data_IF_665694527073
#
_entry.id   IF_665694527073
#
_cell.length_a   1.000
_cell.length_b   1.000
_cell.length_c   1.000
_cell.angle_alpha   90.00
_cell.angle_beta   90.00
_cell.angle_gamma   90.00
#
_symmetry.space_group_name_H-M   'P 1'
#
loop_
_entity.id
_entity.type
_entity.pdbx_description
1 polymer ?
#
# COMPACT_ATOMS: atom_id res chain seq x y z
N UNK A 1 16.64 15.75 11.13
CA UNK A 1 15.85 16.80 10.43
C UNK A 1 14.87 16.60 10.89
N UNK A 2 13.71 17.64 10.95
CA UNK A 2 12.35 17.13 10.88
C UNK A 2 11.80 17.05 9.90
N UNK A 3 10.90 15.33 10.09
CA UNK A 3 10.45 14.99 8.62
C UNK A 3 8.84 15.63 8.51
N UNK A 4 8.33 16.50 7.47
CA UNK A 4 7.35 16.08 7.45
C UNK A 4 6.76 15.46 6.24
N UNK A 5 5.31 15.16 6.24
CA UNK A 5 4.60 14.59 5.65
C UNK A 5 3.37 15.35 4.74
N UNK A 6 2.77 15.29 3.67
CA UNK A 6 1.93 15.75 3.05
C UNK A 6 0.26 15.01 3.82
N UNK A 7 -0.32 16.24 3.87
CA UNK A 7 -1.66 15.64 4.14
C UNK A 7 -2.67 14.95 3.54
N UNK A 8 -2.32 14.80 2.14
CA UNK A 8 -3.35 13.66 1.53
C UNK A 8 -2.43 12.36 1.45
N UNK A 9 -1.19 11.88 2.41
CA UNK A 9 -0.72 10.81 2.32
C UNK A 9 -1.43 10.16 4.43
N UNK A 10 -2.04 11.15 4.84
CA UNK A 10 -2.30 11.03 5.90
C UNK A 10 -3.66 10.13 5.59
N UNK A 11 -4.25 10.33 4.38
CA UNK A 11 -5.63 9.85 4.07
C UNK A 11 -5.73 8.46 4.45
N UNK A 12 -4.76 7.59 3.81
CA UNK A 12 -4.70 6.18 4.38
C UNK A 12 -5.17 6.12 6.03
N UNK A 13 -4.28 6.31 7.30
CA UNK A 13 -4.35 6.19 8.34
C UNK A 13 -6.07 7.06 8.64
N UNK A 14 -6.68 7.52 8.07
CA UNK A 14 -7.89 8.09 8.53
C UNK A 14 -9.16 7.77 8.01
N UNK A 15 -9.01 7.43 6.87
CA UNK A 15 -10.07 5.97 6.10
C UNK A 15 -10.59 5.60 7.22
N UNK A 16 -10.06 4.67 8.23
CA UNK A 16 -10.50 3.64 9.21
C UNK A 16 -11.02 4.49 10.22
N UNK A 17 -10.34 5.41 10.09
CA UNK A 17 -10.90 6.59 11.68
C UNK A 17 -12.15 7.10 11.23
N UNK A 18 -12.34 7.96 10.08
CA UNK A 18 -13.44 8.30 9.38
C UNK A 18 -15.11 7.71 9.79
N UNK A 19 -14.62 6.27 9.01
CA UNK A 19 -15.62 5.44 9.09
C UNK A 19 -15.96 4.63 10.02
N UNK A 20 -15.08 4.27 11.43
CA UNK A 20 -15.46 4.49 12.24
C UNK A 20 -16.53 5.43 13.01
N UNK A 21 -16.02 6.84 12.89
CA UNK A 21 -16.75 7.35 13.53
C UNK A 21 -18.42 7.62 12.77
N UNK A 22 -18.55 7.84 11.69
CA UNK A 22 -19.69 7.43 10.49
C UNK A 22 -20.45 6.46 11.07
N UNK A 23 -20.11 5.53 11.60
CA UNK A 23 -20.69 4.00 12.02
C UNK A 23 -20.98 4.39 13.61
N UNK A 24 -20.48 5.18 14.13
CA UNK A 24 -21.17 5.64 15.17
C UNK A 24 -22.16 6.25 15.36
N UNK A 25 -22.41 7.09 14.51
CA UNK A 25 -23.75 8.05 14.10
C UNK A 25 -24.43 7.49 13.60
N UNK A 26 -24.37 5.88 12.56
CA UNK A 26 -25.23 4.98 11.88
C UNK A 26 -24.38 4.15 11.42
N UNK A 27 -24.39 2.88 12.07
CA UNK A 27 -23.81 1.66 11.69
C UNK A 27 -24.04 1.17 10.09
N UNK A 28 -25.22 1.09 9.90
CA UNK A 28 -25.55 0.82 8.63
C UNK A 28 -24.84 1.63 7.02
N UNK A 29 -24.30 2.83 7.32
CA UNK A 29 -23.51 3.86 6.51
C UNK A 29 -22.05 3.32 5.99
N UNK A 30 -21.79 3.23 5.10
CA UNK A 30 -20.87 2.15 4.09
C UNK A 30 -19.75 3.87 4.02
N UNK A 31 -18.41 3.50 3.27
CA UNK A 31 -17.57 4.54 2.70
C UNK A 31 -18.67 5.48 1.34
N UNK A 32 -19.21 4.83 0.76
CA UNK A 32 -20.17 5.41 -0.15
C UNK A 32 -21.22 6.52 -0.06
N UNK A 33 -21.37 6.42 1.27
CA UNK A 33 -22.37 7.45 1.88
C UNK A 33 -21.61 8.67 2.29
N UNK A 34 -20.69 8.67 1.98
CA UNK A 34 -19.88 10.06 2.67
C UNK A 34 -19.02 10.40 2.00
N UNK A 35 -18.77 11.88 1.77
CA UNK A 35 -17.19 12.41 0.85
C UNK A 35 -16.63 12.82 2.54
N UNK A 36 -15.06 12.99 2.53
CA UNK A 36 -14.31 13.61 3.57
C UNK A 36 -13.19 14.11 3.19
N UNK A 37 -13.35 15.55 3.43
CA UNK A 37 -11.67 16.01 3.42
C UNK A 37 -10.72 16.20 4.80
N UNK A 38 -9.44 16.01 4.92
CA UNK A 38 -9.14 17.05 5.91
C UNK A 38 -9.18 18.76 6.00
N UNK A 39 -9.60 19.58 7.13
CA UNK A 39 -9.63 20.82 6.89
C UNK A 39 -8.74 21.66 6.67
N UNK A 40 -8.33 22.40 5.80
CA UNK A 40 -7.49 23.48 5.73
C UNK A 40 -8.08 24.78 5.64
N UNK A 41 -7.93 25.24 7.12
CA UNK A 41 -8.45 26.76 7.64
C UNK A 41 -6.95 27.87 7.30
N UNK A 42 -7.17 28.95 7.22
CA UNK A 42 -6.28 29.78 6.89
C UNK A 42 -5.16 29.40 7.80
N UNK A 43 -4.06 29.17 7.84
CA UNK A 43 -2.59 28.92 8.54
C UNK A 43 -2.46 27.31 8.77
N UNK A 44 -3.15 26.18 9.03
CA UNK A 44 -3.73 24.97 8.12
C UNK A 44 -2.11 24.48 7.73
N UNK A 45 -1.34 23.78 8.30
CA UNK A 45 0.54 23.33 7.47
C UNK A 45 0.04 22.26 5.88
N UNK A 46 0.35 22.61 5.42
CA UNK A 46 0.66 21.28 4.23
C UNK A 46 1.02 20.35 4.45
N UNK A 47 1.92 20.56 5.46
CA UNK A 47 2.78 19.21 5.87
C UNK A 47 3.15 19.33 7.70
N UNK A 48 2.88 18.09 7.90
CA UNK A 48 2.71 17.58 9.09
C UNK A 48 4.18 16.94 9.73
N UNK A 49 4.42 17.65 11.13
CA UNK A 49 5.87 17.34 11.63
C UNK A 49 5.11 15.91 12.19
N UNK A 50 5.87 14.42 12.12
CA UNK A 50 5.63 13.69 11.93
C UNK A 50 6.49 13.06 13.03
N UNK A 51 7.82 13.86 13.96
CA UNK A 51 8.80 13.56 14.97
C UNK A 51 8.40 13.52 15.87
N UNK A 52 7.02 14.45 16.32
CA UNK A 52 6.81 13.56 18.13
C UNK A 52 5.00 13.58 17.87
N UNK A 53 5.01 13.01 19.04
CA UNK A 53 4.50 11.96 19.88
C UNK A 53 2.88 11.48 19.21
N UNK A 54 2.24 12.72 18.34
CA UNK A 54 0.53 12.90 18.01
C UNK A 54 0.36 13.66 17.25
N UNK A 55 -0.26 13.60 15.78
CA UNK A 55 -0.81 14.61 14.79
C UNK A 55 -2.08 14.27 15.34
N UNK A 56 -2.60 15.95 15.39
CA UNK A 56 -4.14 16.10 15.25
C UNK A 56 -4.30 16.96 13.81
N UNK A 57 -5.23 15.65 13.29
CA UNK A 57 -6.28 16.32 12.22
C UNK A 57 -7.55 16.52 11.86
N UNK A 58 -8.14 17.79 12.03
CA UNK A 58 -9.53 18.18 11.79
C UNK A 58 -9.88 17.85 10.25
N UNK A 59 -10.86 17.14 10.69
CA UNK A 59 -11.82 16.35 9.07
C UNK A 59 -13.03 16.56 9.33
N UNK A 60 -13.72 17.17 7.83
CA UNK A 60 -15.06 17.77 7.21
C UNK A 60 -15.55 16.31 6.54
N UNK A 61 -16.70 15.95 7.36
CA UNK A 61 -17.72 14.85 6.26
C UNK A 61 -19.14 15.68 6.19
N UNK A 62 -19.15 15.23 4.96
CA UNK A 62 -20.50 15.58 3.97
C UNK A 62 -20.89 14.30 3.75
N UNK A 63 -22.55 13.98 4.18
CA UNK A 63 -23.35 13.12 3.93
C UNK A 63 -23.79 12.65 2.47
N UNK A 64 -23.39 11.76 1.53
CA UNK A 64 -23.85 11.69 0.41
C UNK A 64 -24.69 10.15 0.03
N UNK A 65 -25.83 10.02 -0.36
CA UNK A 65 -26.64 8.98 -0.90
C UNK A 65 -27.01 8.58 0.26
N UNK A 66 -27.17 7.49 1.56
CA UNK A 66 -27.89 7.31 2.52
C UNK A 66 -27.60 7.75 3.36
N UNK A 67 -26.67 9.07 3.37
CA UNK A 67 -26.62 10.35 4.45
C UNK A 67 -26.57 11.47 4.03
N UNK A 68 -27.06 12.19 4.77
CA UNK A 68 -27.56 13.56 5.14
C UNK A 68 -26.58 14.47 6.47
N UNK A 69 -26.30 15.77 5.64
CA UNK A 69 -25.65 16.96 6.63
C UNK A 69 -24.35 16.78 6.62
N UNK A 70 -23.60 17.48 7.35
CA UNK A 70 -22.26 17.82 7.40
C UNK A 70 -21.85 17.76 9.20
N UNK A 71 -20.54 17.16 9.12
CA UNK A 71 -19.98 17.32 10.35
C UNK A 71 -18.88 17.86 10.49
N UNK A 72 -17.95 18.67 11.06
CA UNK A 72 -16.90 19.45 11.09
C UNK A 72 -16.03 19.70 12.56
N UNK A 73 -14.98 19.02 12.74
CA UNK A 73 -14.40 19.13 14.04
C UNK A 73 -14.08 17.31 14.61
N UNK A 74 -13.98 16.64 13.93
CA UNK A 74 -13.51 15.53 15.00
C UNK A 74 -11.56 15.47 14.49
N UNK A 75 -11.61 16.10 15.81
CA UNK A 75 -9.61 15.85 16.20
C UNK A 75 -9.45 13.78 16.04
N UNK A 76 -8.66 13.75 14.84
CA UNK A 76 -8.38 12.62 14.87
C UNK A 76 -7.08 12.56 15.12
N UNK A 77 -6.46 11.84 16.87
CA UNK A 77 -5.17 11.65 17.25
C UNK A 77 -4.67 10.24 16.07
N UNK A 78 -3.69 11.14 14.91
CA UNK A 78 -2.99 9.91 14.41
C UNK A 78 -1.85 9.70 15.52
N UNK A 79 -2.06 8.33 16.37
CA UNK A 79 -0.51 7.67 16.93
C UNK A 79 0.91 7.88 15.68
N UNK A 80 1.28 8.41 16.48
CA UNK A 80 3.00 8.29 15.75
C UNK A 80 3.10 8.01 14.27
N UNK A 81 3.09 8.88 13.38
CA UNK A 81 4.27 7.75 11.85
C UNK A 81 5.46 7.90 12.35
N UNK A 82 5.66 6.54 12.79
CA UNK A 82 6.87 6.20 13.26
C UNK A 82 7.44 5.29 11.23
N UNK A 83 7.83 5.99 11.24
CA UNK A 83 8.72 5.77 10.05
C UNK A 83 9.38 4.74 9.99
N UNK A 84 9.21 3.47 8.80
CA UNK A 84 9.31 2.20 9.54
C UNK A 84 10.23 1.75 8.02
N UNK A 85 11.63 1.26 8.96
CA UNK A 85 12.27 0.98 8.08
C UNK A 85 12.02 0.08 7.01
N UNK A 86 11.25 -0.10 5.61
CA UNK A 86 11.27 -1.12 4.20
C UNK A 86 12.06 -3.13 4.81
N UNK A 87 13.05 -2.54 5.20
CA UNK A 87 13.87 -3.67 5.46
C UNK A 87 13.99 -4.43 7.20
N UNK A 88 12.49 -3.85 8.15
CA UNK A 88 12.07 -4.99 8.81
C UNK A 88 10.93 -5.54 8.22
N UNK A 89 10.44 -5.28 7.08
CA UNK A 89 9.43 -6.52 6.72
C UNK A 89 10.07 -7.75 6.18
N UNK A 90 9.40 -9.12 6.71
CA UNK A 90 10.30 -10.04 6.72
C UNK A 90 9.84 -11.07 5.72
N UNK A 91 10.92 -11.28 4.43
CA UNK A 91 10.47 -11.51 3.02
C UNK A 91 9.35 -13.07 3.31
N UNK A 92 9.80 -13.73 4.73
CA UNK A 92 9.40 -15.37 4.97
C UNK A 92 7.49 -15.12 5.07
N UNK A 93 7.18 -13.68 5.36
CA UNK A 93 5.78 -13.23 5.10
C UNK A 93 4.99 -13.61 4.04
N UNK A 94 5.70 -13.06 2.75
CA UNK A 94 5.54 -13.03 1.40
C UNK A 94 5.22 -14.22 1.22
N UNK A 95 5.63 -15.30 1.22
CA UNK A 95 5.53 -17.00 0.95
C UNK A 95 5.36 -17.05 -0.28
N UNK A 96 5.92 -18.32 -0.98
CA UNK A 96 5.69 -18.67 -2.55
C UNK A 96 4.23 -18.30 -2.80
N UNK A 97 4.17 -17.53 -3.81
CA UNK A 97 3.10 -16.89 -4.78
C UNK A 97 2.03 -18.20 -4.98
N UNK A 98 0.54 -18.66 -4.43
CA UNK A 98 0.28 -19.99 -3.77
C UNK A 98 -0.59 -20.23 -5.25
N UNK A 99 -0.64 -18.97 -5.95
CA UNK A 99 -2.12 -19.41 -7.20
C UNK A 99 -1.16 -19.42 -8.30
N UNK A 100 -1.53 -20.56 -9.03
CA UNK A 100 -0.85 -20.76 -10.86
C UNK A 100 -1.40 -19.80 -11.41
N UNK A 101 -0.61 -19.04 -12.08
CA UNK A 101 -0.39 -18.00 -12.98
C UNK A 101 -1.27 -17.85 -14.61
N UNK A 102 -2.71 -18.15 -14.76
CA UNK A 102 -3.52 -18.25 -15.99
C UNK A 102 -2.90 -19.73 -16.29
N UNK A 103 -4.45 -20.01 -17.05
CA UNK A 103 -5.17 -20.48 -17.88
C UNK A 103 -5.26 -19.81 -19.46
N UNK A 104 -4.75 -20.68 -20.65
CA UNK A 104 -5.28 -20.50 -21.88
C UNK A 104 -4.04 -19.24 -22.67
N UNK A 105 -2.33 -19.74 -22.61
CA UNK A 105 -1.59 -19.96 -23.75
C UNK A 105 -0.74 -18.52 -24.62
N UNK A 106 0.33 -18.53 -25.16
CA UNK A 106 1.47 -19.74 -25.01
C UNK A 106 2.49 -18.70 -24.56
N UNK A 107 3.45 -19.57 -23.57
CA UNK A 107 5.11 -19.22 -23.29
C UNK A 107 6.00 -18.20 -22.35
N UNK A 108 4.77 -17.16 -22.53
CA UNK A 108 5.47 -16.07 -21.98
C UNK A 108 4.67 -15.08 -21.15
N UNK A 109 4.96 -14.65 -19.59
CA UNK A 109 4.28 -13.43 -18.92
C UNK A 109 5.04 -12.42 -18.43
N UNK A 110 3.81 -11.40 -18.43
CA UNK A 110 4.49 -9.96 -18.83
C UNK A 110 5.06 -9.71 -17.07
N UNK A 111 6.15 -8.85 -17.00
CA UNK A 111 6.89 -8.19 -15.85
C UNK A 111 5.92 -7.47 -14.89
N UNK A 112 4.71 -6.42 -15.63
CA UNK A 112 3.56 -6.02 -14.84
C UNK A 112 2.75 -6.99 -14.62
N UNK A 113 2.29 -8.07 -14.90
CA UNK A 113 1.83 -9.21 -14.28
C UNK A 113 2.26 -9.57 -12.89
N UNK A 114 3.79 -9.79 -13.23
CA UNK A 114 4.69 -10.57 -12.01
C UNK A 114 4.83 -9.63 -10.45
N UNK A 115 4.45 -7.88 -10.47
CA UNK A 115 4.84 -7.11 -10.21
C UNK A 115 3.27 -7.01 -9.28
N UNK A 116 2.33 -7.36 -9.86
CA UNK A 116 1.54 -7.00 -9.31
C UNK A 116 0.54 -8.24 -8.54
N UNK A 117 0.88 -9.12 -8.34
CA UNK A 117 1.38 -10.39 -8.08
C UNK A 117 2.25 -10.08 -6.66
N UNK A 118 3.60 -9.73 -6.49
CA UNK A 118 4.31 -9.66 -5.48
C UNK A 118 3.85 -8.32 -4.46
N UNK A 119 3.33 -6.78 -5.31
CA UNK A 119 2.25 -6.41 -4.19
C UNK A 119 1.16 -6.93 -3.55
N UNK A 120 0.45 -7.96 -4.00
CA UNK A 120 -0.47 -8.43 -2.61
C UNK A 120 0.50 -9.31 -1.82
N UNK A 121 1.24 -9.87 -2.02
CA UNK A 121 2.10 -10.53 -1.18
C UNK A 121 2.66 -9.68 -0.10
N UNK A 122 3.40 -9.16 -0.45
CA UNK A 122 4.00 -7.67 0.19
C UNK A 122 2.71 -7.07 0.59
N UNK A 123 1.81 -6.55 0.44
CA UNK A 123 1.10 -5.97 1.00
C UNK A 123 -0.26 -6.75 2.57
N UNK A 124 0.17 -7.92 1.96
CA UNK A 124 -0.17 -8.90 3.57
C UNK A 124 0.48 -8.76 4.57
N UNK A 125 2.01 -9.28 3.74
CA UNK A 125 2.75 -8.96 4.94
C UNK A 125 2.91 -7.93 5.69
N UNK A 126 2.84 -6.94 5.04
CA UNK A 126 2.79 -5.43 5.52
C UNK A 126 1.78 -5.23 6.62
N UNK A 127 0.53 -5.49 6.37
CA UNK A 127 -0.72 -5.75 6.96
C UNK A 127 -0.67 -6.27 8.36
N UNK A 128 0.58 -7.25 8.25
CA UNK A 128 0.59 -7.62 9.59
C UNK A 128 1.20 -7.15 10.43
N UNK A 129 2.35 -6.21 9.89
CA UNK A 129 2.89 -5.14 10.81
C UNK A 129 2.36 -3.88 11.48
N UNK A 130 1.53 -3.49 10.03
CA UNK A 130 0.76 -2.34 10.27
C UNK A 130 -0.42 -1.98 9.35
N UNK A 131 -1.87 -1.94 9.84
CA UNK A 131 -2.68 -2.44 9.19
C UNK A 131 -2.96 -0.83 8.12
N UNK A 132 -2.72 -0.48 7.95
CA UNK A 132 -2.59 1.29 7.60
C UNK A 132 -1.82 1.04 6.47
N UNK A 133 -1.26 0.70 5.99
CA UNK A 133 -0.14 0.37 4.91
C UNK A 133 -0.48 -0.04 3.89
N UNK A 134 0.25 1.05 2.90
CA UNK A 134 -0.96 0.59 1.11
C UNK A 134 0.90 0.56 0.24
N UNK A 135 0.20 0.00 -0.68
CA UNK A 135 0.83 -0.34 -2.23
C UNK A 135 1.65 0.98 -2.79
N UNK A 136 1.00 2.01 -2.22
CA UNK A 136 1.64 3.87 -2.84
C UNK A 136 2.93 3.94 -1.69
N UNK A 137 3.38 2.74 -0.32
CA UNK A 137 4.23 3.32 0.47
C UNK A 137 5.61 3.00 -0.08
N UNK A 138 5.49 1.71 -0.91
CA UNK A 138 6.59 1.67 -2.05
C UNK A 138 6.57 0.95 -3.23
N UNK A 139 7.49 0.73 -3.61
CA UNK A 139 7.87 0.31 -5.07
C UNK A 139 8.60 -0.68 -4.78
N UNK A 140 8.00 -1.47 -6.20
CA UNK A 140 8.77 -2.99 -6.34
C UNK A 140 9.73 -2.70 -7.75
N UNK A 141 11.08 -2.98 -7.78
CA UNK A 141 11.61 -3.09 -8.41
C UNK A 141 12.33 -4.24 -8.81
N UNK A 142 12.40 -4.75 -10.25
CA UNK A 142 12.61 -6.28 -10.43
C UNK A 142 14.26 -6.02 -10.72
N UNK A 143 15.15 -6.40 -9.95
CA UNK A 143 16.41 -6.30 -10.56
C UNK A 143 17.01 -7.33 -11.67
N UNK A 144 16.86 -7.11 -12.74
CA UNK A 144 17.22 -8.01 -14.13
C UNK A 144 17.82 -7.31 -14.96
N UNK A 145 18.91 -6.95 -14.35
CA UNK A 145 19.50 -6.03 -15.42
C UNK A 145 20.34 -6.55 -16.91
N UNK A 146 20.44 -8.12 -16.45
CA UNK A 146 21.37 -8.95 -17.96
C UNK A 146 19.82 -9.14 -18.51
N UNK A 147 18.94 -9.01 -18.67
CA UNK A 147 17.45 -9.23 -19.40
C UNK A 147 17.80 -11.01 -19.38
N UNK A 148 18.03 -11.81 -17.87
CA UNK A 148 17.82 -13.06 -17.90
C UNK A 148 16.18 -13.65 -17.98
N UNK A 149 16.09 -12.95 -17.17
CA UNK A 149 14.11 -13.32 -17.11
C UNK A 149 13.65 -12.39 -17.94
N UNK A 150 13.66 -10.94 -18.15
CA UNK A 150 12.41 -10.68 -18.78
C UNK A 150 13.01 -10.50 -20.55
N UNK A 151 12.69 -10.85 -21.51
CA UNK A 151 13.09 -10.25 -22.49
C UNK A 151 12.80 -8.84 -23.04
N UNK A 152 13.06 -8.08 -24.04
CA UNK A 152 13.23 -6.97 -24.45
C UNK A 152 11.41 -6.01 -24.77
N UNK A 153 10.60 -7.17 -24.18
CA UNK A 153 9.51 -6.83 -24.13
C UNK A 153 8.78 -7.20 -23.19
N UNK A 154 9.74 -7.02 -21.90
CA UNK A 154 9.19 -7.19 -20.55
C UNK A 154 8.62 -8.63 -20.65
N UNK A 155 8.73 -9.69 -21.25
CA UNK A 155 8.15 -11.05 -21.28
C UNK A 155 9.11 -12.12 -20.78
N UNK A 156 8.69 -12.80 -19.92
CA UNK A 156 9.76 -13.62 -19.32
C UNK A 156 9.02 -15.43 -19.15
N UNK A 157 10.07 -16.36 -19.45
CA UNK A 157 9.27 -17.67 -19.22
C UNK A 157 9.20 -18.21 -18.02
N UNK A 158 7.58 -18.53 -17.69
CA UNK A 158 7.90 -19.38 -16.47
C UNK A 158 7.51 -20.83 -16.16
N UNK A 159 8.15 -21.16 -17.46
CA UNK A 159 7.76 -22.83 -17.75
C UNK A 159 8.32 -23.89 -16.31
N UNK A 160 9.14 -23.26 -15.94
CA UNK A 160 9.83 -23.65 -14.51
C UNK A 160 9.67 -22.50 -13.33
N UNK A 161 9.86 -23.35 -11.86
CA UNK A 161 10.06 -22.29 -11.11
C UNK A 161 11.23 -21.10 -11.37
N UNK A 162 11.23 -19.93 -11.21
CA UNK A 162 12.36 -18.59 -11.61
C UNK A 162 12.59 -17.72 -10.51
N UNK A 163 13.86 -17.95 -9.46
CA UNK A 163 14.09 -16.76 -8.46
C UNK A 163 14.25 -15.36 -9.30
N UNK A 164 13.55 -14.45 -8.91
CA UNK A 164 13.56 -13.01 -9.01
C UNK A 164 14.20 -12.19 -8.00
N UNK A 165 15.42 -11.82 -8.38
CA UNK A 165 15.54 -10.89 -7.39
C UNK A 165 15.05 -9.39 -7.75
N UNK A 166 14.66 -9.23 -6.45
CA UNK A 166 13.89 -7.23 -6.59
C UNK A 166 14.37 -6.65 -5.29
N UNK A 167 14.22 -5.25 -5.35
CA UNK A 167 13.90 -4.64 -4.30
C UNK A 167 12.89 -3.66 -4.05
N UNK A 168 12.69 -3.38 -2.86
CA UNK A 168 11.42 -2.51 -2.69
C UNK A 168 12.00 -1.16 -1.86
N UNK A 169 11.35 -0.43 -2.47
CA UNK A 169 11.94 1.20 -2.39
C UNK A 169 10.80 1.75 -1.57
N UNK A 170 11.00 2.09 -0.12
CA UNK A 170 10.11 2.62 0.63
C UNK A 170 9.51 4.19 0.48
N UNK A 171 8.51 4.38 0.48
CA UNK A 171 8.20 5.91 -0.29
C UNK A 171 7.42 6.13 0.83
N UNK A 172 6.47 7.47 0.68
CA UNK A 172 5.82 8.37 2.03
C UNK A 172 6.41 8.15 3.59
N UNK A 173 5.81 6.74 4.20
CA UNK A 173 5.37 6.32 5.60
C UNK A 173 6.50 5.00 5.64
N UNK A 174 7.12 4.90 5.13
CA UNK A 174 8.33 3.74 4.79
C UNK A 174 10.08 4.75 4.37
N UNK A 175 10.89 4.04 4.77
CA UNK A 175 12.13 4.57 4.54
C UNK A 175 13.03 3.48 4.03
N UNK A 176 14.00 3.85 3.78
CA UNK A 176 15.34 3.24 2.99
C UNK A 176 14.70 2.27 1.85
N UNK A 177 16.03 1.72 1.25
CA UNK A 177 15.28 0.28 -0.12
C UNK A 177 16.22 -0.99 0.85
N UNK A 178 15.37 -2.11 0.07
CA UNK A 178 15.47 -3.59 1.09
C UNK A 178 16.83 -4.24 -0.13
N UNK A 179 17.75 -4.29 0.17
CA UNK A 179 18.86 -4.89 -0.91
C UNK A 179 18.23 -6.49 -1.12
N UNK A 180 18.38 -6.18 -2.88
CA UNK A 180 17.95 -7.39 -3.40
C UNK A 180 17.66 -8.65 -2.57
N UNK A 181 16.31 -9.13 -2.17
CA UNK A 181 15.83 -9.89 -2.03
C UNK A 181 15.21 -10.88 -3.06
N UNK A 182 15.46 -12.26 -2.67
CA UNK A 182 15.20 -13.28 -4.13
C UNK A 182 13.28 -13.53 -3.55
N UNK A 183 12.73 -13.80 -4.51
CA UNK A 183 10.98 -14.45 -4.25
C UNK A 183 11.24 -15.80 -5.44
N UNK A 184 11.09 -16.77 -5.20
CA UNK A 184 10.54 -17.96 -5.93
C UNK A 184 9.42 -17.58 -6.94
N UNK A 185 9.39 -17.41 -7.64
CA UNK A 185 7.55 -17.53 -8.84
C UNK A 185 7.87 -18.69 -9.13
N UNK A 186 7.18 -19.64 -8.75
CA UNK A 186 6.55 -20.87 -8.93
C UNK A 186 6.07 -21.14 -10.97
N UNK A 187 6.40 -22.30 -11.79
CA UNK A 187 6.12 -22.44 -12.95
C UNK A 187 4.81 -22.04 -12.85
N UNK A 188 4.32 -21.70 -14.26
CA UNK A 188 2.97 -21.59 -14.68
C UNK A 188 2.13 -22.66 -15.40
N UNK A 189 1.13 -23.13 -14.81
CA UNK A 189 0.67 -23.90 -15.10
C UNK A 189 -0.52 -23.89 -16.04
N UNK A 190 -0.77 -24.82 -17.06
CA UNK A 190 -2.13 -24.81 -18.17
C UNK A 190 -3.08 -24.63 -17.36
N UNK A 191 -4.63 -24.15 -16.89
CA UNK A 191 -5.88 -25.01 -16.79
C UNK A 191 -5.93 -26.31 -17.23
N UNK A 192 -6.04 -26.95 -16.43
CA UNK A 192 -6.81 -28.20 -16.14
C UNK A 192 -8.38 -27.49 -16.54
#
# INVERSE_FOLDING_TARGET
>A
MPQTVASEDLRPLLNDKVLKAVKTVDASLTTDDYDWWPLYYQGSPKTFDITTTDIKVDIYIAGKNKATGVSQVQFYKVQKVNQMSVKKISFSWVGPLTKPWYSDIPNLTKKADVIAEMNTGILTAIQKLNAGLRTSDYTVNILDYEHKIFNDRDEGDFSKDVDILYSLIGTNWLTDETVGANLTVPAATKKT
#
